data_IF_243555265905
#
_entry.id   IF_243555265905
#
_cell.length_a   1.000
_cell.length_b   1.000
_cell.length_c   1.000
_cell.angle_alpha   90.00
_cell.angle_beta   90.00
_cell.angle_gamma   90.00
#
_symmetry.space_group_name_H-M   'P 1'
#
loop_
_entity.id
_entity.type
_entity.pdbx_description
1 polymer ?
#
# COMPACT_ATOMS: atom_id res chain seq x y z
N UNK A 1 0.50 0.24 40.35
CA UNK A 1 -0.85 0.83 39.66
C UNK A 1 -0.58 2.18 38.61
N UNK A 2 -0.29 2.43 37.88
CA UNK A 2 -0.14 1.85 36.74
C UNK A 2 1.32 2.06 36.11
N UNK A 3 1.88 1.28 35.01
CA UNK A 3 3.18 1.40 34.48
C UNK A 3 2.56 2.48 32.98
N UNK A 4 3.61 3.05 32.89
CA UNK A 4 2.49 4.14 31.76
C UNK A 4 4.06 3.26 30.93
N UNK A 5 3.27 2.50 30.15
CA UNK A 5 3.82 2.27 28.82
C UNK A 5 3.71 3.21 27.88
N UNK A 6 5.12 3.74 28.08
CA UNK A 6 5.17 5.15 26.59
C UNK A 6 4.93 4.12 25.39
N UNK A 7 3.56 3.73 25.02
CA UNK A 7 3.27 3.46 23.74
C UNK A 7 4.50 4.35 22.72
N UNK A 8 5.76 4.17 21.96
CA UNK A 8 6.08 4.87 20.93
C UNK A 8 5.22 4.62 19.66
N UNK A 9 5.31 5.61 18.85
CA UNK A 9 4.44 5.64 18.20
C UNK A 9 5.51 4.99 16.77
N UNK A 10 5.00 4.13 16.33
CA UNK A 10 6.03 3.23 15.19
C UNK A 10 6.27 4.47 14.18
N UNK A 11 7.14 4.66 13.61
CA UNK A 11 7.31 5.48 12.36
C UNK A 11 7.10 4.84 11.34
N UNK A 12 6.96 5.11 9.92
CA UNK A 12 6.63 4.72 8.99
C UNK A 12 7.90 2.97 8.33
N UNK A 13 9.27 3.93 8.72
CA UNK A 13 10.41 2.66 8.73
C UNK A 13 10.24 1.88 9.87
N UNK A 14 9.82 2.12 11.15
CA UNK A 14 10.08 0.80 12.48
C UNK A 14 8.88 -0.19 11.49
N UNK A 15 7.13 0.35 11.01
CA UNK A 15 6.76 -0.46 10.22
C UNK A 15 7.16 -1.72 9.09
N UNK A 16 8.33 -0.93 8.62
CA UNK A 16 9.04 -1.69 7.67
C UNK A 16 9.79 -2.41 8.03
N UNK A 17 10.67 -2.83 9.20
CA UNK A 17 10.94 -3.47 10.13
C UNK A 17 9.93 -5.00 10.59
N UNK A 18 8.72 -4.70 10.19
CA UNK A 18 7.74 -5.18 11.23
C UNK A 18 7.19 -6.09 10.00
N UNK A 19 7.32 -5.70 9.05
CA UNK A 19 6.54 -6.19 7.78
C UNK A 19 6.04 -7.56 7.33
N UNK A 20 5.39 -8.43 6.82
CA UNK A 20 5.26 -9.37 6.47
C UNK A 20 4.58 -10.25 5.19
N UNK A 21 4.59 -11.25 4.58
CA UNK A 21 4.04 -11.47 3.32
C UNK A 21 2.54 -10.96 3.86
N UNK A 22 1.76 -11.27 2.78
CA UNK A 22 0.71 -11.20 2.79
C UNK A 22 0.04 -12.62 2.19
N UNK A 23 -0.26 -13.60 3.17
CA UNK A 23 -0.16 -14.82 2.79
C UNK A 23 -1.72 -15.01 1.56
N UNK A 24 -1.82 -16.19 0.97
CA UNK A 24 -2.67 -16.20 -0.20
C UNK A 24 -3.74 -14.89 -0.77
N UNK A 25 -2.62 -14.19 -1.41
CA UNK A 25 -2.80 -12.91 -1.60
C UNK A 25 -3.85 -12.83 -2.93
N UNK A 26 -3.71 -14.13 -3.76
CA UNK A 26 -4.78 -14.11 -4.75
C UNK A 26 -6.35 -14.33 -4.30
N UNK A 27 -6.49 -14.49 -3.14
CA UNK A 27 -7.69 -14.82 -2.24
C UNK A 27 -8.26 -13.87 -1.29
N UNK A 28 -7.28 -12.47 -1.03
CA UNK A 28 -7.27 -10.95 -0.43
C UNK A 28 -7.35 -10.11 -1.14
N UNK A 29 -9.13 -10.11 -1.71
CA UNK A 29 -9.93 -9.44 -2.23
C UNK A 29 -10.17 -8.02 -2.00
N UNK A 30 -9.53 -7.51 -0.86
CA UNK A 30 -9.62 -6.66 0.00
C UNK A 30 -7.88 -5.47 -1.32
N UNK A 31 -6.89 -6.67 -1.05
CA UNK A 31 -5.92 -6.24 -1.71
C UNK A 31 -5.57 -6.24 -3.02
N UNK A 32 -6.69 -7.31 -3.97
CA UNK A 32 -6.94 -7.52 -4.93
C UNK A 32 -7.16 -6.40 -5.81
N UNK A 33 -8.99 -6.03 -5.27
CA UNK A 33 -9.57 -5.76 -6.12
C UNK A 33 -10.00 -4.09 -5.93
N UNK A 34 -9.50 -4.18 -4.43
CA UNK A 34 -9.73 -2.62 -3.90
C UNK A 34 -8.22 -1.77 -3.85
N UNK A 35 -7.39 -2.15 -3.09
CA UNK A 35 -6.68 -1.61 -2.94
C UNK A 35 -5.52 -1.28 -4.32
N UNK A 36 -5.20 -2.67 -4.70
CA UNK A 36 -4.51 -2.36 -6.24
C UNK A 36 -5.10 -1.63 -6.90
N UNK A 37 -6.82 -1.55 -7.08
CA UNK A 37 -7.15 -0.59 -8.15
C UNK A 37 -6.81 1.17 -7.32
N UNK A 38 -7.21 1.25 -6.28
CA UNK A 38 -6.87 2.58 -6.17
C UNK A 38 -5.56 3.06 -5.89
N UNK A 39 -4.84 1.96 -5.97
CA UNK A 39 -3.12 2.13 -6.24
C UNK A 39 -2.68 2.85 -7.95
N UNK A 40 -3.40 2.29 -8.94
CA UNK A 40 -3.13 2.04 -10.20
C UNK A 40 -3.71 3.90 -10.55
N UNK A 41 -5.46 4.33 -10.03
CA UNK A 41 -6.28 5.44 -10.28
C UNK A 41 -5.35 6.31 -9.61
N UNK A 42 -4.99 5.88 -8.27
CA UNK A 42 -4.04 7.35 -7.84
C UNK A 42 -2.86 7.82 -8.76
N UNK A 43 -1.89 6.79 -9.34
CA UNK A 43 -0.85 6.95 -9.93
C UNK A 43 -1.66 7.77 -11.76
N UNK A 44 -2.16 7.52 -12.36
CA UNK A 44 -3.07 7.76 -13.45
C UNK A 44 -3.25 8.85 -13.64
N UNK A 45 -4.36 9.61 -12.13
CA UNK A 45 -4.82 10.78 -11.67
C UNK A 45 -3.39 12.09 -11.52
N UNK A 46 -2.15 11.25 -10.99
CA UNK A 46 -1.21 12.74 -10.65
C UNK A 46 -0.14 11.98 -12.31
N UNK A 47 -0.12 11.53 -12.75
CA UNK A 47 0.99 11.43 -13.85
C UNK A 47 0.63 12.10 -15.11
N UNK A 48 -1.13 11.37 -15.23
CA UNK A 48 -1.78 11.72 -16.86
C UNK A 48 -1.61 10.34 -17.64
N UNK A 49 -1.13 9.08 -16.93
CA UNK A 49 -0.67 7.98 -17.34
C UNK A 49 -2.35 7.34 -17.09
N UNK A 50 -2.46 5.90 -18.43
CA UNK A 50 -3.13 5.59 -18.18
C UNK A 50 -3.23 3.63 -17.84
N UNK A 51 -3.03 3.31 -16.83
CA UNK A 51 -3.00 2.29 -16.58
C UNK A 51 -3.95 0.97 -16.05
N UNK A 52 -4.00 0.30 -16.98
CA UNK A 52 -5.18 -0.92 -16.33
C UNK A 52 -4.82 -1.81 -15.02
N UNK A 53 -5.51 -2.08 -14.34
CA UNK A 53 -5.14 -3.33 -12.96
C UNK A 53 -4.87 -4.72 -13.68
N UNK A 54 -3.73 -5.46 -13.46
CA UNK A 54 -3.91 -6.75 -14.01
C UNK A 54 -4.12 -7.51 -12.64
N UNK A 55 -3.30 -7.54 -11.80
CA UNK A 55 -3.66 -8.60 -10.50
C UNK A 55 -2.18 -7.80 -9.62
N UNK A 56 -2.32 -7.73 -7.78
CA UNK A 56 -1.68 -7.64 -7.06
C UNK A 56 -0.41 -8.86 -6.68
N UNK A 57 0.44 -9.13 -7.71
CA UNK A 57 1.26 -10.39 -7.35
C UNK A 57 1.79 -11.08 -6.02
N UNK A 58 2.06 -9.95 -5.49
CA UNK A 58 2.96 -9.99 -4.07
C UNK A 58 2.55 -9.27 -2.97
N UNK A 59 2.77 -9.42 -1.96
CA UNK A 59 3.20 -7.90 -0.80
C UNK A 59 3.49 -8.45 0.26
N UNK A 60 3.85 -7.15 0.82
CA UNK A 60 4.18 -7.24 2.36
C UNK A 60 3.27 -6.19 3.49
N UNK A 61 2.70 -6.72 4.23
CA UNK A 61 2.00 -5.51 4.99
C UNK A 61 2.28 -5.68 6.68
N UNK A 62 2.30 -4.62 6.82
CA UNK A 62 2.68 -4.14 8.59
C UNK A 62 1.68 -3.13 9.30
N UNK A 63 1.26 -3.77 10.28
CA UNK A 63 0.23 -3.01 11.36
C UNK A 63 0.88 -1.41 11.65
N UNK A 64 0.32 -0.63 11.70
CA UNK A 64 0.95 0.82 12.17
C UNK A 64 0.21 1.60 13.36
N UNK A 65 0.86 1.90 14.20
CA UNK A 65 0.28 2.64 15.40
C UNK A 65 0.39 4.24 15.01
N UNK A 66 -0.93 5.13 15.07
CA UNK A 66 -0.89 6.16 14.39
C UNK A 66 -0.93 7.08 15.76
N UNK A 67 -0.11 7.52 16.48
CA UNK A 67 -0.58 8.29 18.17
C UNK A 67 -0.67 8.04 19.47
N UNK A 68 -0.42 8.14 20.48
CA UNK A 68 -0.69 7.95 21.99
C UNK A 68 -1.92 8.50 21.96
N UNK A 69 -3.38 7.86 22.29
CA UNK A 69 -4.35 8.43 22.69
C UNK A 69 -5.24 8.81 21.83
N UNK A 70 -5.09 8.01 20.77
CA UNK A 70 -5.57 7.56 19.57
C UNK A 70 -5.57 6.19 19.10
N UNK A 71 -7.36 6.22 18.78
CA UNK A 71 -7.39 4.83 18.09
C UNK A 71 -7.21 4.45 16.88
N UNK A 72 -6.51 5.39 16.37
CA UNK A 72 -5.89 5.21 14.77
C UNK A 72 -5.37 3.97 14.31
N UNK A 73 -5.22 2.76 14.18
CA UNK A 73 -4.91 1.95 13.80
C UNK A 73 -4.82 2.07 12.26
N UNK A 74 -3.69 1.74 11.35
CA UNK A 74 -3.28 1.37 10.26
C UNK A 74 -2.43 0.29 9.67
N UNK A 75 -2.65 0.24 8.12
CA UNK A 75 -1.85 -0.98 7.59
C UNK A 75 -1.18 -0.06 6.75
N UNK A 76 -0.04 -0.26 6.68
CA UNK A 76 1.11 -0.40 5.37
C UNK A 76 1.27 -1.07 5.49
N UNK A 77 0.88 -0.99 3.80
CA UNK A 77 0.97 -2.18 1.90
C UNK A 77 2.03 -1.08 1.66
N UNK A 78 2.95 -2.79 1.14
CA UNK A 78 4.48 -2.80 -0.50
C UNK A 78 4.09 -3.96 -0.88
N UNK A 79 3.01 -3.38 -2.25
CA UNK A 79 2.75 -4.49 -3.32
C UNK A 79 3.16 -4.24 -4.37
N UNK A 80 3.56 -5.34 -4.66
CA UNK A 80 3.91 -5.57 -6.32
C UNK A 80 2.58 -5.83 -6.96
N UNK A 81 2.35 -4.69 -8.11
CA UNK A 81 0.97 -4.55 -8.91
C UNK A 81 1.74 -4.68 -10.66
N UNK A 82 0.82 -5.88 -10.70
CA UNK A 82 0.97 -5.80 -12.49
C UNK A 82 -0.14 -4.94 -13.27
N UNK A 83 0.49 -4.28 -14.03
CA UNK A 83 -0.64 -3.40 -14.51
C UNK A 83 -0.25 -3.06 -16.30
N UNK A 84 -1.34 -2.84 -16.85
CA UNK A 84 -1.11 -2.63 -18.16
C UNK A 84 -1.02 -1.48 -18.90
N UNK A 85 -0.42 -1.42 -19.68
CA UNK A 85 -0.19 0.64 -20.40
C UNK A 85 -1.22 -0.25 -21.62
N UNK A 86 -1.39 1.50 -22.24
CA UNK A 86 -2.33 1.77 -22.97
C UNK A 86 -1.73 0.63 -24.92
N UNK A 87 -0.09 0.65 -24.77
CA UNK A 87 0.05 -0.49 -25.82
C UNK A 87 -0.15 -1.43 -25.60
N UNK A 88 -0.57 -1.97 -24.52
CA UNK A 88 -1.46 -3.20 -23.85
C UNK A 88 0.28 -4.00 -23.15
N UNK A 89 0.92 -3.91 -23.03
CA UNK A 89 2.41 -4.07 -22.14
C UNK A 89 1.92 -4.17 -20.89
N UNK A 90 2.41 -5.59 -20.18
CA UNK A 90 2.65 -5.57 -18.85
C UNK A 90 3.25 -5.01 -18.16
N UNK A 91 3.18 -4.27 -17.44
CA UNK A 91 4.73 -3.82 -16.24
C UNK A 91 4.33 -4.39 -14.55
N UNK A 92 5.31 -4.62 -14.56
CA UNK A 92 4.96 -4.74 -12.67
C UNK A 92 5.94 -3.60 -11.92
N UNK A 93 4.90 -2.83 -10.98
CA UNK A 93 5.11 -1.87 -10.23
C UNK A 93 5.14 -2.18 -8.25
N UNK A 94 5.97 -1.45 -8.13
CA UNK A 94 5.76 -1.47 -6.39
C UNK A 94 5.50 -0.49 -6.23
N UNK A 95 3.90 -1.04 -5.55
CA UNK A 95 3.15 0.36 -4.89
C UNK A 95 3.34 0.29 -3.65
N UNK A 96 3.27 1.27 -2.44
CA UNK A 96 3.18 1.85 -1.27
C UNK A 96 2.13 2.98 -0.71
N UNK A 97 1.76 2.18 -0.04
CA UNK A 97 0.51 3.15 0.22
C UNK A 97 -0.09 2.74 2.06
N UNK A 98 -0.82 3.59 2.68
CA UNK A 98 -1.27 3.66 3.65
C UNK A 98 -2.72 3.66 3.92
N UNK A 99 -3.28 2.44 4.77
CA UNK A 99 -4.91 2.25 5.18
C UNK A 99 -4.73 2.61 6.51
N UNK A 100 -5.72 3.98 6.56
CA UNK A 100 -6.07 4.25 8.00
C UNK A 100 -7.04 4.42 8.25
N UNK A 101 -7.62 3.72 9.71
CA UNK A 101 -8.54 3.88 10.24
C UNK A 101 -9.40 5.05 11.24
N UNK A 102 -9.90 6.04 10.52
CA UNK A 102 -10.35 7.08 11.46
C UNK A 102 -11.73 6.70 11.86
N UNK A 103 -11.75 6.27 13.50
CA UNK A 103 -13.20 5.90 13.65
C UNK A 103 -14.09 4.86 12.64
N UNK A 104 -14.73 5.29 12.34
CA UNK A 104 -15.85 4.02 11.42
C UNK A 104 -15.40 4.28 10.34
N UNK A 105 -14.54 5.18 9.74
CA UNK A 105 -13.81 5.50 7.97
C UNK A 105 -12.49 5.18 8.04
N UNK A 106 -12.44 4.34 6.98
CA UNK A 106 -11.73 4.16 5.89
C UNK A 106 -11.06 5.21 5.26
N UNK A 107 -9.64 5.51 5.48
CA UNK A 107 -8.76 6.46 4.23
C UNK A 107 -7.55 5.66 3.93
N UNK A 108 -7.48 6.10 2.86
CA UNK A 108 -5.77 5.61 2.07
C UNK A 108 -4.94 6.77 1.70
N UNK A 109 -4.08 6.54 2.09
CA UNK A 109 -2.74 7.32 1.66
C UNK A 109 -2.03 6.84 0.28
N UNK A 110 -1.95 7.32 -0.40
CA UNK A 110 -0.97 6.56 -1.43
C UNK A 110 0.41 6.88 -0.81
N UNK A 111 1.53 6.64 -1.16
CA UNK A 111 2.79 7.12 -1.01
C UNK A 111 3.17 7.35 -1.83
N UNK A 112 3.78 5.99 -2.68
CA UNK A 112 4.54 5.93 -3.99
C UNK A 112 4.15 4.90 -4.81
N UNK A 113 4.63 4.87 -6.47
CA UNK A 113 3.68 3.70 -7.33
C UNK A 113 4.84 4.20 -8.41
N UNK A 114 6.34 3.18 -8.23
CA UNK A 114 7.13 2.98 -9.25
C UNK A 114 7.24 2.03 -9.73
N UNK A 115 7.86 1.59 -11.27
CA UNK A 115 8.36 0.39 -11.82
C UNK A 115 9.13 -0.37 -11.16
N UNK A 116 9.20 -1.56 -10.81
CA UNK A 116 9.98 -2.20 -10.26
C UNK A 116 11.52 -2.30 -10.87
N UNK A 117 11.06 -2.45 -11.84
CA UNK A 117 12.85 -2.59 -13.05
C UNK A 117 12.78 -0.75 -13.34
N UNK A 118 14.24 -0.13 -13.17
CA UNK A 118 14.32 1.45 -13.76
C UNK A 118 14.17 0.83 -15.07
N UNK A 119 13.21 1.86 -15.76
CA UNK A 119 12.92 1.99 -17.46
C UNK A 119 13.38 3.72 -17.72
N UNK A 120 14.11 4.17 -18.21
CA UNK A 120 14.55 5.09 -18.65
C UNK A 120 13.88 5.43 -20.05
N UNK A 121 12.30 6.19 -19.85
CA UNK A 121 12.58 6.22 -21.48
C UNK A 121 13.29 7.54 -22.11
N UNK A 122 13.61 6.99 -23.25
CA UNK A 122 14.89 7.61 -23.83
C UNK A 122 14.52 9.33 -24.39
#
# INVERSE_FOLDING_TARGET
>A
MFSHQRYCIMSVEEAYHTSKPIEDINDDLQVQSIIGQLAVEDHNKKTGDNLELVDVVNGLRSGIFVQPGSTHEGILYHLLVEAKTIEGINWTYVAKLLELYVGCRIRYEFKSFEPLLPYYNP
#
